data_IF_289510315113
#
_entry.id   IF_289510315113
#
_cell.length_a   1.000
_cell.length_b   1.000
_cell.length_c   1.000
_cell.angle_alpha   90.00
_cell.angle_beta   90.00
_cell.angle_gamma   90.00
#
_symmetry.space_group_name_H-M   'P 1'
#
loop_
_entity.id
_entity.type
_entity.pdbx_description
1 polymer ?
#
# COMPACT_ATOMS: atom_id res chain seq x y z
N UNK A 1 3.27 -12.80 -28.51
CA UNK A 1 2.27 -13.49 -29.01
C UNK A 1 1.06 -13.67 -27.66
N UNK A 2 -0.28 -13.04 -27.42
CA UNK A 2 -0.88 -13.37 -26.12
C UNK A 2 -1.37 -14.72 -26.31
N UNK A 3 -1.57 -15.60 -25.60
CA UNK A 3 -2.61 -17.12 -26.04
C UNK A 3 -3.88 -16.45 -24.85
N UNK A 4 -5.08 -16.97 -25.17
CA UNK A 4 -6.30 -17.00 -24.12
C UNK A 4 -6.75 -18.15 -23.98
N UNK A 5 -5.81 -18.71 -22.57
CA UNK A 5 -6.82 -19.97 -22.15
C UNK A 5 -8.44 -20.02 -21.85
N UNK A 6 -8.62 -20.84 -22.57
CA UNK A 6 -10.19 -20.94 -22.44
C UNK A 6 -10.48 -21.80 -21.12
N UNK A 7 -9.09 -22.30 -20.61
CA UNK A 7 -9.41 -23.48 -19.39
C UNK A 7 -10.40 -23.16 -18.31
N UNK A 8 -11.33 -24.05 -18.14
CA UNK A 8 -12.43 -23.36 -16.44
C UNK A 8 -12.04 -23.64 -15.54
N UNK A 9 -10.53 -23.69 -14.86
CA UNK A 9 -10.33 -23.19 -13.73
C UNK A 9 -10.19 -21.58 -13.59
N UNK A 10 -11.50 -21.41 -12.82
CA UNK A 10 -11.57 -19.73 -12.63
C UNK A 10 -10.68 -19.66 -11.73
N UNK A 11 -9.01 -18.92 -12.62
CA UNK A 11 -8.39 -18.22 -11.57
C UNK A 11 -8.99 -16.55 -10.90
N UNK A 12 -9.25 -17.20 -9.58
CA UNK A 12 -9.45 -16.54 -8.56
C UNK A 12 -8.09 -14.97 -8.45
N UNK A 13 -8.48 -14.14 -9.02
CA UNK A 13 -7.48 -12.69 -8.72
C UNK A 13 -8.15 -12.13 -7.63
N UNK A 14 -7.04 -11.85 -6.61
CA UNK A 14 -7.48 -10.83 -5.72
C UNK A 14 -6.79 -9.53 -6.16
N UNK A 15 -7.38 -8.36 -5.93
CA UNK A 15 -7.84 -6.87 -6.44
C UNK A 15 -7.35 -5.84 -5.31
N UNK A 16 -6.60 -5.23 -5.74
CA UNK A 16 -6.71 -3.87 -4.51
C UNK A 16 -6.56 -2.59 -5.25
N UNK A 17 -7.26 -1.92 -5.59
CA UNK A 17 -7.22 -0.85 -5.85
C UNK A 17 -6.56 0.62 -5.46
N UNK A 18 -6.46 1.33 -6.40
CA UNK A 18 -5.50 3.11 -5.74
C UNK A 18 -6.46 3.77 -4.62
N UNK A 19 -7.87 3.69 -5.09
CA UNK A 19 -8.77 4.17 -4.03
C UNK A 19 -10.07 2.35 -4.02
N UNK A 20 -9.71 2.05 -2.49
CA UNK A 20 -10.12 1.08 -2.00
C UNK A 20 -11.76 1.49 -1.24
N UNK A 21 -13.01 0.46 -1.81
CA UNK A 21 -13.97 0.58 -1.17
C UNK A 21 -14.26 -0.74 -0.28
N UNK A 22 -14.63 -0.61 0.56
CA UNK A 22 -15.01 -0.78 1.53
C UNK A 22 -16.49 -1.11 1.82
N UNK A 23 -16.98 -2.42 2.26
CA UNK A 23 -18.90 -2.84 2.57
C UNK A 23 -19.22 -2.09 4.00
N UNK A 24 -20.44 -1.63 3.80
CA UNK A 24 -20.59 -1.30 5.29
C UNK A 24 -21.03 -2.58 5.60
N UNK A 25 -20.04 -2.82 6.58
CA UNK A 25 -20.40 -3.82 7.07
C UNK A 25 -18.98 -4.11 8.19
N UNK A 26 -18.85 -4.72 8.87
CA UNK A 26 -17.60 -4.89 10.04
C UNK A 26 -16.47 -4.91 9.19
N UNK A 27 -15.33 -4.18 10.34
CA UNK A 27 -13.92 -3.89 10.10
C UNK A 27 -13.69 -5.94 9.38
N UNK A 28 -13.97 -7.06 10.15
CA UNK A 28 -13.87 -8.37 9.98
C UNK A 28 -14.29 -8.85 8.74
N UNK A 29 -15.13 -8.42 8.22
CA UNK A 29 -16.39 -8.91 7.18
C UNK A 29 -15.35 -8.15 6.19
N UNK A 30 -15.06 -7.05 5.80
CA UNK A 30 -14.29 -6.61 4.70
C UNK A 30 -12.97 -7.27 4.50
N UNK A 31 -12.34 -7.61 5.81
CA UNK A 31 -11.10 -8.50 5.38
C UNK A 31 -11.47 -10.02 5.25
N UNK A 32 -12.44 -10.23 5.31
CA UNK A 32 -12.53 -11.80 5.39
C UNK A 32 -13.20 -12.19 4.23
N UNK A 33 -14.26 -10.97 3.72
CA UNK A 33 -14.87 -10.55 2.33
C UNK A 33 -15.52 -12.22 1.77
N UNK A 34 -16.43 -13.18 2.03
CA UNK A 34 -17.14 -14.18 2.33
C UNK A 34 -16.08 -15.00 2.50
N UNK A 35 -15.15 -14.91 2.99
CA UNK A 35 -13.84 -16.65 3.49
C UNK A 35 -14.54 -16.73 4.69
N UNK A 36 -13.91 -17.73 5.27
CA UNK A 36 -14.51 -18.45 6.63
C UNK A 36 -13.15 -17.44 7.41
N UNK A 37 -13.38 -17.55 8.38
CA UNK A 37 -12.75 -16.91 9.42
C UNK A 37 -11.68 -18.09 10.11
N UNK A 38 -10.28 -17.80 9.69
CA UNK A 38 -9.01 -18.43 10.64
C UNK A 38 -8.54 -17.95 11.57
N UNK A 39 -8.72 -17.71 12.62
CA UNK A 39 -8.14 -17.38 13.70
C UNK A 39 -6.38 -16.85 13.23
N UNK A 40 -5.60 -17.99 13.09
CA UNK A 40 -4.47 -18.20 13.15
C UNK A 40 -4.09 -17.27 12.01
N UNK A 41 -4.64 -17.19 10.85
CA UNK A 41 -4.13 -16.43 9.64
C UNK A 41 -4.72 -15.35 9.48
N UNK A 42 -6.29 -14.93 10.26
CA UNK A 42 -6.61 -13.65 10.43
C UNK A 42 -5.37 -12.96 10.99
N UNK A 43 -5.08 -13.31 12.38
CA UNK A 43 -4.19 -12.61 12.94
C UNK A 43 -2.62 -12.52 12.40
N UNK A 44 -2.23 -13.19 11.33
CA UNK A 44 -0.70 -13.06 10.85
C UNK A 44 -1.44 -11.72 10.08
N UNK A 45 -2.30 -11.76 8.87
CA UNK A 45 -2.50 -10.65 7.97
C UNK A 45 -2.74 -9.29 8.60
N UNK A 46 -3.60 -9.17 9.86
CA UNK A 46 -3.76 -8.26 10.47
C UNK A 46 -2.56 -7.95 11.42
N UNK A 47 -1.32 -8.03 11.65
CA UNK A 47 -0.28 -7.52 11.91
C UNK A 47 1.13 -7.43 10.99
N UNK A 48 0.80 -8.10 9.35
CA UNK A 48 1.03 -7.80 8.21
C UNK A 48 0.74 -6.65 7.39
N UNK A 49 -0.16 -6.54 7.89
CA UNK A 49 -1.01 -5.30 7.09
C UNK A 49 -0.53 -3.86 8.60
N UNK A 50 -0.55 -3.97 9.51
CA UNK A 50 -0.06 -3.29 10.56
C UNK A 50 -1.37 -2.48 11.02
N UNK A 51 -2.36 -3.38 11.12
CA UNK A 51 -3.65 -2.95 11.53
C UNK A 51 -4.07 -3.49 12.97
N UNK A 52 -3.03 -3.87 13.73
CA UNK A 52 -3.59 -4.38 15.20
C UNK A 52 -3.80 -3.27 16.25
N UNK A 53 -2.64 -1.92 16.07
CA UNK A 53 -3.25 -0.94 16.90
C UNK A 53 -4.09 -0.32 16.67
N UNK A 54 -5.11 -0.32 15.13
CA UNK A 54 -5.92 0.96 14.68
C UNK A 54 -7.13 -0.14 15.31
N UNK A 55 -7.03 -1.82 15.11
CA UNK A 55 -8.14 -2.19 15.68
C UNK A 55 -8.25 -2.26 17.57
N UNK A 56 -7.63 -2.39 18.21
CA UNK A 56 -7.10 -2.22 19.49
C UNK A 56 -7.72 -0.73 19.96
N UNK A 57 -7.86 0.33 19.13
CA UNK A 57 -8.43 1.41 18.90
C UNK A 57 -9.83 1.78 19.18
N UNK A 58 -10.54 0.56 18.42
CA UNK A 58 -12.02 0.59 17.79
C UNK A 58 -12.70 0.14 19.13
N UNK A 59 -13.93 0.71 19.26
CA UNK A 59 -14.92 0.51 20.32
C UNK A 59 -15.18 -0.78 20.60
N UNK A 60 -15.38 -1.64 19.35
CA UNK A 60 -15.70 -2.88 19.16
C UNK A 60 -15.08 -4.04 18.30
N UNK A 61 -13.51 -3.52 18.51
CA UNK A 61 -12.08 -4.31 18.03
C UNK A 61 -12.47 -4.04 16.40
N UNK A 62 -12.19 -5.71 15.62
CA UNK A 62 -13.20 -6.08 14.36
C UNK A 62 -14.72 -6.14 14.17
N UNK A 63 -15.38 -6.54 15.05
CA UNK A 63 -16.69 -6.00 15.28
C UNK A 63 -17.19 -4.76 14.35
N UNK A 64 -16.08 -3.41 14.55
CA UNK A 64 -16.62 -2.62 14.26
C UNK A 64 -17.19 -2.01 12.61
N UNK A 65 -18.30 -1.18 12.87
CA UNK A 65 -18.77 -0.98 11.70
C UNK A 65 -18.62 -0.10 11.12
N UNK A 66 -18.47 -0.26 9.59
CA UNK A 66 -18.19 0.69 9.35
C UNK A 66 -19.05 1.38 7.90
N UNK A 67 -18.92 2.50 7.68
CA UNK A 67 -19.86 3.25 6.92
C UNK A 67 -20.56 4.64 7.60
N UNK A 68 -21.66 4.87 7.18
CA UNK A 68 -22.52 6.12 7.27
C UNK A 68 -22.78 6.26 8.60
N UNK A 69 -23.47 5.00 9.29
CA UNK A 69 -23.51 4.79 11.15
C UNK A 69 -22.60 4.34 11.72
N UNK A 70 -21.11 3.98 11.03
CA UNK A 70 -20.47 3.40 11.49
C UNK A 70 -19.14 4.24 11.67
N UNK A 71 -18.12 3.59 12.31
CA UNK A 71 -16.37 4.64 12.49
C UNK A 71 -15.96 5.00 10.82
N UNK A 72 -15.96 6.06 11.07
CA UNK A 72 -15.37 6.74 9.90
C UNK A 72 -13.21 6.55 9.88
N UNK A 73 -12.74 5.93 8.89
CA UNK A 73 -11.55 5.56 8.80
C UNK A 73 -10.98 6.38 7.91
N UNK A 74 -9.50 6.55 8.09
CA UNK A 74 -8.66 7.20 7.88
C UNK A 74 -8.48 6.69 6.17
N UNK A 75 -7.54 7.51 5.59
CA UNK A 75 -7.21 6.97 4.12
C UNK A 75 -6.60 5.86 4.43
N UNK A 76 -5.02 5.72 4.93
CA UNK A 76 -4.06 4.75 5.00
C UNK A 76 -5.02 3.73 5.76
N UNK A 77 -6.02 3.78 6.73
CA UNK A 77 -6.53 2.69 7.40
C UNK A 77 -6.84 2.10 6.31
N UNK A 78 -8.62 2.56 5.59
CA UNK A 78 -9.04 1.87 4.32
C UNK A 78 -8.26 1.08 3.18
N UNK A 79 -6.96 1.42 3.10
CA UNK A 79 -6.24 0.98 1.94
C UNK A 79 -5.50 -0.19 2.99
N UNK A 80 -4.76 -0.16 4.47
CA UNK A 80 -4.47 -1.34 4.68
C UNK A 80 -5.77 -2.25 4.87
N UNK A 81 -6.31 -2.16 4.94
CA UNK A 81 -7.80 -3.07 4.94
C UNK A 81 -8.15 -3.77 3.99
N UNK A 82 -7.80 -3.03 2.91
CA UNK A 82 -8.44 -3.37 1.01
C UNK A 82 -7.40 -4.08 0.75
N UNK A 83 -5.89 -3.84 1.49
CA UNK A 83 -4.39 -4.69 1.33
C UNK A 83 -4.62 -6.17 2.47
N UNK A 84 -5.40 -6.10 3.49
CA UNK A 84 -5.31 -7.25 4.24
C UNK A 84 -6.65 -8.14 3.77
N UNK A 85 -7.70 -7.59 3.03
CA UNK A 85 -8.49 -8.50 2.11
C UNK A 85 -7.83 -9.24 0.67
N UNK A 86 -6.64 -8.69 0.12
CA UNK A 86 -5.92 -9.26 -0.36
C UNK A 86 -5.16 -10.39 -0.21
N UNK A 87 -4.65 -10.09 0.81
CA UNK A 87 -3.55 -11.18 1.34
C UNK A 87 -4.73 -12.40 2.25
N UNK A 88 -5.94 -12.19 2.96
CA UNK A 88 -6.56 -13.58 3.00
C UNK A 88 -6.81 -13.90 2.99
N UNK A 89 -7.80 -13.34 1.12
CA UNK A 89 -7.97 -14.84 0.12
C UNK A 89 -7.35 -15.41 -0.63
N UNK A 90 -7.82 -16.52 -1.04
CA UNK A 90 -6.84 -18.13 -1.55
C UNK A 90 -6.73 -17.36 -2.60
N UNK A 91 -7.11 -16.28 -3.61
CA UNK A 91 -6.38 -16.25 -4.68
C UNK A 91 -4.82 -16.26 -5.28
N UNK A 92 -4.60 -16.99 -6.14
CA UNK A 92 -3.23 -17.93 -6.79
C UNK A 92 -2.50 -15.88 -7.19
N UNK A 93 -3.19 -15.24 -7.46
CA UNK A 93 -2.94 -14.17 -7.91
C UNK A 93 -3.69 -12.79 -7.39
N UNK A 94 -2.59 -11.87 -7.16
CA UNK A 94 -2.85 -10.58 -6.40
C UNK A 94 -2.69 -9.49 -7.08
N UNK A 95 -3.64 -8.33 -7.55
CA UNK A 95 -3.00 -7.39 -8.21
C UNK A 95 -2.93 -6.40 -7.50
N UNK A 96 -2.62 -5.21 -7.11
CA UNK A 96 -2.40 -4.06 -6.86
C UNK A 96 -2.13 -2.96 -7.33
N UNK A 97 -2.91 -1.67 -7.80
CA UNK A 97 -2.67 -0.64 -8.06
C UNK A 97 -2.34 0.97 -7.09
N UNK A 98 -1.24 0.79 -6.76
CA UNK A 98 -0.50 1.70 -5.94
C UNK A 98 -0.74 1.94 -4.67
N UNK A 99 -0.77 0.39 -4.06
CA UNK A 99 -1.41 0.39 -2.81
C UNK A 99 -1.25 0.65 -1.70
N UNK A 100 -0.16 1.07 -1.39
CA UNK A 100 0.58 2.17 -0.23
C UNK A 100 0.76 3.57 -0.53
N UNK A 101 0.05 4.35 -1.31
CA UNK A 101 0.25 5.77 -1.84
C UNK A 101 -0.17 6.60 -0.55
N UNK A 102 -1.18 5.97 0.06
CA UNK A 102 -1.99 6.53 1.34
C UNK A 102 -1.46 6.49 2.61
N UNK A 103 -0.02 5.75 2.35
CA UNK A 103 0.00 5.18 4.21
C UNK A 103 1.70 6.22 4.04
N UNK A 104 1.72 6.17 5.24
CA UNK A 104 3.06 7.07 5.67
C UNK A 104 4.43 5.80 4.96
N UNK A 105 5.58 6.82 5.08
CA UNK A 105 6.86 6.20 4.83
C UNK A 105 6.97 4.57 6.13
N UNK A 106 6.97 4.93 6.80
CA UNK A 106 7.03 3.74 7.95
C UNK A 106 6.22 2.55 7.77
N UNK A 107 5.03 2.73 7.72
CA UNK A 107 3.62 2.05 7.75
C UNK A 107 3.85 1.79 6.33
N UNK A 108 4.47 2.07 5.18
CA UNK A 108 4.16 1.54 3.59
C UNK A 108 5.48 0.64 3.87
N UNK A 109 6.47 0.68 4.18
CA UNK A 109 7.71 -0.11 3.62
C UNK A 109 7.33 -1.37 4.76
N UNK A 110 7.21 -1.50 5.80
CA UNK A 110 6.62 -2.13 6.60
C UNK A 110 5.50 -3.95 5.95
N UNK A 111 4.33 -2.75 5.50
CA UNK A 111 3.47 -3.23 5.19
C UNK A 111 3.70 -4.02 3.80
N UNK A 112 4.70 -3.32 2.88
CA UNK A 112 5.25 -3.85 1.88
C UNK A 112 6.35 -5.44 2.13
N UNK A 113 7.34 -5.08 3.09
CA UNK A 113 7.90 -5.86 3.52
C UNK A 113 7.31 -7.76 4.47
N UNK A 114 6.49 -7.31 4.94
CA UNK A 114 6.05 -8.29 5.48
C UNK A 114 4.42 -9.08 4.91
N UNK A 115 3.88 -7.85 4.76
CA UNK A 115 2.49 -8.47 4.03
C UNK A 115 2.54 -9.07 2.54
N UNK A 116 3.47 -7.81 1.68
CA UNK A 116 3.11 -8.09 -0.27
C UNK A 116 4.33 -9.32 -0.39
N UNK A 117 5.48 -8.83 0.26
CA UNK A 117 6.77 -9.44 -0.39
C UNK A 117 6.88 -10.76 0.05
N UNK A 118 7.06 -10.60 2.16
CA UNK A 118 6.79 -12.18 2.61
C UNK A 118 5.94 -13.34 2.59
N UNK A 119 4.89 -12.67 3.13
CA UNK A 119 3.85 -13.11 3.02
C UNK A 119 2.89 -14.02 1.78
N UNK A 120 2.84 -13.31 0.36
CA UNK A 120 2.51 -14.05 -0.44
C UNK A 120 4.02 -14.99 -1.28
N UNK A 121 5.40 -14.50 -0.85
CA UNK A 121 6.05 -15.53 -1.10
C UNK A 121 5.81 -17.26 -0.01
N UNK A 122 5.50 -16.87 0.88
CA UNK A 122 5.33 -18.25 1.96
C UNK A 122 4.61 -19.27 1.05
N UNK A 123 3.47 -18.17 0.67
CA UNK A 123 2.59 -18.63 0.17
C UNK A 123 2.76 -19.15 -1.45
N UNK A 124 3.43 -18.89 -2.09
CA UNK A 124 3.36 -19.60 -3.26
C UNK A 124 2.65 -18.85 -4.41
N UNK A 125 2.40 -17.59 -4.35
CA UNK A 125 1.38 -16.56 -4.60
C UNK A 125 2.04 -15.09 -5.81
N UNK A 126 1.55 -15.25 -6.62
CA UNK A 126 2.35 -14.17 -7.61
C UNK A 126 1.14 -12.90 -7.21
N UNK A 127 2.15 -11.57 -7.18
CA UNK A 127 1.36 -10.30 -7.05
C UNK A 127 2.35 -9.40 -8.03
N UNK A 128 1.35 -8.42 -8.41
CA UNK A 128 1.59 -7.48 -9.41
C UNK A 128 1.36 -6.35 -8.88
N UNK A 129 2.27 -5.93 -8.47
CA UNK A 129 2.32 -4.12 -7.73
C UNK A 129 2.38 -2.97 -8.99
N UNK A 130 1.54 -2.16 -9.44
CA UNK A 130 1.67 -1.18 -9.97
C UNK A 130 2.06 0.18 -8.87
N UNK A 131 3.04 0.77 -9.42
CA UNK A 131 3.62 1.68 -8.44
C UNK A 131 4.22 2.82 -8.41
N UNK A 132 4.15 4.22 -8.39
CA UNK A 132 5.21 5.39 -9.10
C UNK A 132 6.06 5.12 -7.81
N UNK A 133 6.27 4.37 -6.80
CA UNK A 133 7.28 4.23 -5.32
C UNK A 133 8.62 3.64 -6.31
N UNK A 134 9.53 3.95 -6.72
CA UNK A 134 10.46 3.61 -7.63
C UNK A 134 10.97 3.17 -6.77
N UNK A 135 11.33 3.27 -5.34
CA UNK A 135 12.56 2.37 -3.96
C UNK A 135 11.64 0.97 -3.80
N UNK A 136 10.45 0.96 -4.20
CA UNK A 136 9.91 -0.85 -3.84
C UNK A 136 10.21 -1.39 -5.49
N UNK A 137 10.87 -0.53 -6.06
CA UNK A 137 11.08 -1.80 -7.75
C UNK A 137 12.19 -2.09 -7.33
N UNK A 138 13.08 -1.73 -6.70
CA UNK A 138 14.76 -1.68 -5.98
C UNK A 138 14.62 -3.18 -5.35
N UNK A 139 13.22 -4.11 -4.93
CA UNK A 139 13.37 -4.59 -4.05
C UNK A 139 12.07 -6.20 -5.15
N UNK A 140 11.88 -5.51 -6.34
CA UNK A 140 10.95 -6.60 -7.13
C UNK A 140 11.98 -8.11 -7.52
N UNK A 141 11.48 -8.83 -7.66
CA UNK A 141 11.95 -10.35 -8.43
C UNK A 141 12.08 -9.81 -10.02
N UNK A 142 10.87 -9.57 -10.38
CA UNK A 142 10.97 -8.82 -11.88
C UNK A 142 10.41 -7.90 -11.78
N UNK A 143 11.01 -6.40 -12.71
CA UNK A 143 10.31 -5.10 -13.04
C UNK A 143 10.09 -4.48 -14.27
N UNK A 144 8.91 -4.16 -14.45
CA UNK A 144 8.19 -3.72 -15.94
C UNK A 144 8.43 -2.29 -15.70
N UNK A 145 9.35 -1.72 -16.57
CA UNK A 145 9.15 -0.41 -16.71
C UNK A 145 8.18 0.40 -17.56
N UNK A 146 7.21 1.06 -17.69
CA UNK A 146 6.20 1.50 -18.66
C UNK A 146 6.73 3.42 -18.75
N UNK A 147 6.75 3.54 -20.09
CA UNK A 147 6.80 4.80 -20.51
C UNK A 147 6.02 5.07 -21.52
N UNK A 148 5.11 6.24 -21.51
CA UNK A 148 4.57 6.99 -22.89
C UNK A 148 3.39 5.32 -22.98
N UNK A 149 2.77 5.00 -21.93
CA UNK A 149 1.97 4.07 -22.45
C UNK A 149 2.45 2.66 -22.76
N UNK A 150 4.07 2.58 -23.45
CA UNK A 150 4.71 1.29 -23.85
C UNK A 150 5.37 1.06 -22.91
N UNK A 151 5.91 -0.19 -22.74
CA UNK A 151 6.98 -1.09 -22.07
C UNK A 151 8.43 -0.57 -22.87
N UNK A 152 8.94 -0.30 -21.63
CA UNK A 152 10.51 0.76 -21.86
C UNK A 152 11.58 -0.62 -21.64
N UNK A 153 11.41 -1.40 -20.24
CA UNK A 153 12.39 -2.44 -19.98
C UNK A 153 11.17 -2.94 -19.40
N UNK A 154 11.96 -4.57 -19.23
CA UNK A 154 11.92 -5.70 -18.52
C UNK A 154 13.05 -6.79 -17.78
N UNK A 155 12.94 -6.95 -16.81
CA UNK A 155 14.08 -7.78 -16.46
C UNK A 155 14.44 -7.56 -15.45
N UNK A 156 15.20 -8.43 -14.36
CA UNK A 156 15.46 -7.63 -13.01
C UNK A 156 16.01 -7.02 -12.55
N UNK A 157 16.49 -6.20 -11.66
CA UNK A 157 17.21 -5.37 -11.53
C UNK A 157 18.44 -5.04 -12.06
N UNK A 158 19.74 -6.76 -11.77
CA UNK A 158 20.34 -6.53 -12.71
C UNK A 158 20.63 -6.90 -14.10
N UNK A 159 19.61 -6.90 -14.79
CA UNK A 159 19.00 -6.91 -16.09
C UNK A 159 18.75 -5.36 -16.65
N UNK A 160 18.35 -5.19 -15.68
CA UNK A 160 17.96 -3.30 -16.19
C UNK A 160 19.54 -2.53 -16.38
N UNK A 161 20.19 -3.08 -15.15
CA UNK A 161 21.21 -2.08 -14.89
C UNK A 161 22.28 -2.94 -15.78
N UNK A 162 22.48 -3.53 -16.72
CA UNK A 162 23.06 -4.40 -17.72
C UNK A 162 22.62 -4.05 -19.24
N UNK A 163 21.10 -3.70 -19.29
CA UNK A 163 20.61 -3.55 -20.64
C UNK A 163 20.13 -2.31 -21.23
N UNK A 164 19.67 -1.56 -19.69
CA UNK A 164 19.14 -0.11 -19.54
C UNK A 164 19.43 0.78 -18.81
N UNK A 165 20.88 1.06 -18.97
CA UNK A 165 21.61 2.16 -17.74
C UNK A 165 20.81 3.38 -18.15
N UNK A 166 19.95 4.02 -19.20
CA UNK A 166 19.36 4.83 -19.19
C UNK A 166 18.37 4.97 -18.73
N UNK A 167 17.70 4.07 -17.73
CA UNK A 167 16.47 4.11 -17.41
C UNK A 167 16.82 4.28 -15.77
N UNK A 168 17.98 3.45 -15.30
CA UNK A 168 17.97 3.77 -13.68
C UNK A 168 18.54 4.95 -13.85
N UNK A 169 19.48 5.90 -15.09
CA UNK A 169 19.14 7.36 -14.45
C UNK A 169 18.16 8.36 -14.24
N UNK A 170 17.40 7.85 -15.17
CA UNK A 170 16.51 8.61 -14.97
C UNK A 170 15.81 8.31 -13.75
N UNK A 171 15.70 7.42 -13.09
CA UNK A 171 15.53 6.76 -11.57
C UNK A 171 15.80 7.19 -10.72
N UNK A 172 17.11 7.20 -10.55
CA UNK A 172 18.25 8.07 -9.80
C UNK A 172 17.77 9.34 -10.34
N UNK A 173 17.53 9.83 -10.86
CA UNK A 173 17.45 11.59 -10.90
C UNK A 173 15.89 11.84 -9.68
N UNK A 174 14.72 11.23 -10.80
CA UNK A 174 13.46 11.12 -9.80
C UNK A 174 13.55 11.23 -7.99
N UNK A 175 14.28 9.96 -7.96
CA UNK A 175 14.54 9.58 -6.61
C UNK A 175 15.24 10.76 -5.86
N UNK A 176 16.50 11.03 -6.69
CA UNK A 176 16.92 12.55 -5.73
C UNK A 176 16.43 13.55 -5.74
N UNK A 177 15.49 14.15 -6.71
CA UNK A 177 13.97 15.32 -6.37
C UNK A 177 13.48 15.00 -5.61
N UNK A 178 12.63 13.47 -5.14
CA UNK A 178 11.48 13.40 -4.21
C UNK A 178 12.45 13.70 -2.91
N UNK A 179 13.42 13.19 -3.08
CA UNK A 179 14.45 13.96 -1.42
C UNK A 179 14.55 14.76 -1.54
N UNK A 180 14.92 16.02 -2.21
CA UNK A 180 15.20 17.22 -2.45
C UNK A 180 13.97 18.21 -1.73
N UNK A 181 12.62 17.58 -2.17
CA UNK A 181 11.38 17.90 -2.51
C UNK A 181 10.97 18.00 -0.67
N UNK A 182 11.36 16.70 0.03
CA UNK A 182 10.69 16.20 1.06
C UNK A 182 12.01 16.91 2.07
N UNK A 183 13.29 17.59 2.38
CA UNK A 183 13.79 17.96 2.29
C UNK A 183 13.50 19.33 3.13
N UNK A 184 13.20 19.62 1.78
CA UNK A 184 12.64 21.70 1.39
C UNK A 184 11.38 21.29 1.90
N UNK A 185 10.48 20.90 2.52
CA UNK A 185 9.07 20.96 2.87
C UNK A 185 9.41 20.91 4.52
N UNK A 186 10.31 19.97 4.84
CA UNK A 186 10.88 20.16 6.55
C UNK A 186 11.59 21.26 6.58
N UNK A 187 10.70 22.34 6.89
CA UNK A 187 11.50 24.05 6.86
C UNK A 187 12.74 24.18 8.06
N UNK A 188 13.65 24.82 7.66
CA UNK A 188 14.85 24.73 9.14
C UNK A 188 14.90 25.90 9.90
N UNK A 189 13.18 26.08 10.79
CA UNK A 189 13.06 26.40 11.71
C UNK A 189 12.29 25.48 12.96
N UNK A 190 13.25 25.65 13.88
CA UNK A 190 12.84 24.54 15.27
C UNK A 190 13.41 22.85 14.69
N UNK A 191 14.61 22.33 15.02
CA UNK A 191 15.02 21.23 15.07
C UNK A 191 14.00 19.73 14.96
N UNK A 192 14.25 18.79 14.25
CA UNK A 192 13.36 17.60 14.03
C UNK A 192 13.41 17.17 15.23
N UNK A 193 14.41 17.11 15.84
CA UNK A 193 14.49 16.36 17.36
C UNK A 193 13.59 17.37 18.83
N UNK A 194 13.29 18.37 18.22
CA UNK A 194 12.66 19.05 19.10
C UNK A 194 10.53 18.83 18.80
N UNK A 195 10.43 19.14 17.56
CA UNK A 195 8.95 18.33 16.76
C UNK A 195 8.33 17.11 17.25
N UNK A 196 9.90 15.87 17.32
CA UNK A 196 9.40 14.51 17.55
C UNK A 196 9.42 14.79 19.36
N UNK A 197 9.87 15.87 19.98
CA UNK A 197 9.69 15.27 21.48
C UNK A 197 8.34 16.20 21.85
N UNK A 198 7.87 16.83 21.14
CA UNK A 198 6.89 17.60 21.47
C UNK A 198 5.83 16.73 21.06
N UNK A 199 5.71 15.91 19.80
CA UNK A 199 4.99 14.71 19.65
C UNK A 199 4.78 13.53 20.45
N UNK A 200 6.17 13.29 21.17
CA UNK A 200 5.86 12.47 22.08
C UNK A 200 4.99 12.70 23.39
N UNK A 201 5.37 14.27 24.01
CA UNK A 201 4.26 14.89 24.58
C UNK A 201 2.86 14.93 24.57
N UNK A 202 2.58 15.12 23.39
CA UNK A 202 1.37 15.73 22.87
C UNK A 202 0.42 14.24 22.52
N UNK A 203 1.22 12.87 22.64
CA UNK A 203 0.34 11.98 22.46
C UNK A 203 0.21 10.91 24.30
N UNK A 204 0.64 12.18 25.04
CA UNK A 204 0.47 12.26 26.48
C UNK A 204 -0.75 12.96 27.12
N UNK A 205 -0.95 13.58 26.55
CA UNK A 205 -2.09 15.07 26.81
C UNK A 205 -3.31 14.35 25.72
N UNK A 206 -3.49 13.77 24.68
CA UNK A 206 -4.61 13.79 23.79
C UNK A 206 -5.56 12.82 24.79
N UNK A 207 -5.34 12.33 25.92
CA UNK A 207 -5.91 10.96 26.69
C UNK A 207 -7.00 12.48 27.67
N UNK A 208 -7.42 13.74 27.43
CA UNK A 208 -8.54 14.43 27.56
C UNK A 208 -8.63 15.70 26.88
N UNK A 209 -9.69 15.06 25.98
CA UNK A 209 -10.95 16.49 25.24
C UNK A 209 -11.75 15.77 24.59
N UNK A 210 -12.90 15.53 24.08
CA UNK A 210 -13.97 15.21 23.22
C UNK A 210 -14.72 16.79 23.09
N UNK A 211 -15.08 16.70 21.87
CA UNK A 211 -16.14 17.85 21.34
C UNK A 211 -15.27 19.02 20.63
N UNK A 212 -15.81 19.48 19.43
CA UNK A 212 -17.47 20.22 18.26
C UNK A 212 -16.66 20.46 17.13
N UNK A 213 -17.56 21.02 16.69
CA UNK A 213 -18.12 20.58 15.38
C UNK A 213 -17.31 21.40 14.31
N UNK A 214 -17.55 21.25 12.96
CA UNK A 214 -17.86 21.81 11.59
C UNK A 214 -16.98 23.09 11.12
N UNK A 215 -16.61 23.83 9.77
CA UNK A 215 -17.20 23.62 8.64
C UNK A 215 -16.21 23.68 7.60
N UNK A 216 -16.71 23.31 5.77
CA UNK A 216 -16.17 23.84 5.11
C UNK A 216 -14.59 23.60 3.61
N UNK A 217 -15.44 23.69 2.43
CA UNK A 217 -14.50 23.21 1.41
C UNK A 217 -13.98 23.71 1.08
N UNK A 218 -12.57 22.52 -0.26
CA UNK A 218 -12.11 23.36 -1.10
C UNK A 218 -10.62 24.42 -1.51
N UNK A 219 -9.75 23.78 -1.65
CA UNK A 219 -8.72 24.10 -3.04
C UNK A 219 -8.59 23.02 -3.84
N UNK A 220 -8.54 22.83 -5.23
CA UNK A 220 -7.99 22.14 -6.14
C UNK A 220 -6.63 22.82 -6.32
N UNK A 221 -5.69 21.70 -6.88
CA UNK A 221 -4.57 22.61 -7.24
C UNK A 221 -3.31 21.96 -8.17
N UNK A 222 -4.33 21.53 -9.09
CA UNK A 222 -2.64 21.05 -10.52
C UNK A 222 -2.15 19.68 -10.09
N UNK A 223 -1.89 19.73 -11.79
CA UNK A 223 -1.74 17.91 -12.36
C UNK A 223 -0.10 18.02 -11.94
N UNK A 224 -0.40 16.52 -11.35
CA UNK A 224 1.09 15.63 -11.54
C UNK A 224 1.30 15.28 -12.97
N UNK A 225 2.39 15.83 -13.89
CA UNK A 225 3.03 15.36 -14.89
C UNK A 225 2.40 13.73 -15.25
N UNK A 226 2.60 13.64 -16.77
CA UNK A 226 2.05 11.57 -17.05
C UNK A 226 3.84 11.43 -16.98
N UNK A 227 4.67 10.79 -16.30
CA UNK A 227 5.63 10.17 -16.58
C UNK A 227 6.03 9.26 -15.29
N UNK A 228 6.33 7.59 -15.70
CA UNK A 228 6.82 6.83 -15.79
C UNK A 228 5.70 5.34 -14.60
N UNK A 229 4.87 5.07 -15.22
CA UNK A 229 4.02 3.83 -14.44
C UNK A 229 5.29 1.99 -14.45
N UNK A 230 5.40 2.43 -13.38
CA UNK A 230 6.12 0.79 -13.01
C UNK A 230 5.74 -0.11 -12.48
N UNK A 231 5.72 -1.40 -13.29
CA UNK A 231 4.89 -2.65 -12.71
C UNK A 231 5.97 -3.19 -11.96
N UNK A 232 5.60 -3.51 -10.58
CA UNK A 232 6.59 -4.85 -10.38
C UNK A 232 6.01 -5.97 -10.30
N UNK A 233 6.53 -7.11 -10.60
CA UNK A 233 5.99 -8.50 -10.72
C UNK A 233 7.26 -9.48 -9.22
N UNK A 234 6.38 -9.30 -8.52
CA UNK A 234 6.54 -10.61 -7.41
C UNK A 234 6.09 -12.04 -7.90
N UNK A 235 6.95 -12.96 -8.21
CA UNK A 235 6.43 -14.14 -8.75
C UNK A 235 7.35 -15.11 -7.66
N UNK A 236 6.43 -16.34 -7.51
CA UNK A 236 7.17 -16.92 -6.20
C UNK A 236 8.25 -17.46 -6.82
N UNK A 237 9.36 -17.44 -5.71
CA UNK A 237 10.85 -18.29 -5.98
C UNK A 237 10.57 -19.97 -6.04
N UNK A 238 9.94 -20.87 -6.77
CA UNK A 238 10.26 -22.06 -7.25
C UNK A 238 9.77 -22.84 -6.00
#
# INVERSE_FOLDING_TARGET
RVTWSKTSSSLAVAYVPQRPWLLNATVRDNILFGEPLRARRYDRVLRACALRPDIELMPDGDLAEIGERGIKLSGGQRQRIAIARALYSPARLVIMDDPLSSLDNEVARFVFDHGIRRMLARQKRTAIVVTQRLQLAFRADNIIALESCAVCATGTLSEIESNYPQILRKWNAIIAREHQSREAQLSPGKTARERWKLFKNISKISLQRSHAHDEFYENCGQPASPDTLLTTLFTPLT
#
